data_IF_988070554350
#
_entry.id   IF_988070554350
#
_cell.length_a   1.000
_cell.length_b   1.000
_cell.length_c   1.000
_cell.angle_alpha   90.00
_cell.angle_beta   90.00
_cell.angle_gamma   90.00
#
_symmetry.space_group_name_H-M   'P 1'
#
loop_
_entity.id
_entity.type
_entity.pdbx_description
1 polymer ?
#
# COMPACT_ATOMS: atom_id res chain seq x y z
N UNK A 1 23.24 -7.13 -23.47
CA UNK A 1 23.69 -6.60 -22.63
C UNK A 1 23.24 -6.80 -21.87
N UNK A 2 24.03 -6.60 -20.36
CA UNK A 2 22.82 -7.26 -19.14
C UNK A 2 23.10 -5.90 -18.44
N UNK A 3 22.55 -5.05 -18.49
CA UNK A 3 22.72 -3.29 -18.15
C UNK A 3 22.62 -3.23 -16.39
N UNK A 4 23.45 -2.14 -16.11
CA UNK A 4 23.63 -2.58 -14.72
C UNK A 4 22.76 -1.73 -14.05
N UNK A 5 22.22 -1.56 -12.87
CA UNK A 5 21.27 -1.40 -12.38
C UNK A 5 21.62 -1.22 -10.84
N UNK A 6 21.18 -0.25 -10.02
CA UNK A 6 20.81 -0.16 -8.47
C UNK A 6 20.16 0.11 -8.10
N UNK A 7 19.76 -0.47 -6.76
CA UNK A 7 18.76 -0.20 -6.11
C UNK A 7 18.70 0.19 -4.59
N UNK A 8 18.36 1.72 -4.56
CA UNK A 8 18.40 1.85 -3.20
C UNK A 8 16.64 1.25 -2.06
N UNK A 9 17.14 0.65 -1.22
CA UNK A 9 16.31 1.18 0.15
C UNK A 9 17.35 1.45 1.31
N UNK A 10 16.59 1.67 2.38
CA UNK A 10 16.90 2.15 3.71
C UNK A 10 17.23 0.97 4.53
N UNK A 11 16.55 0.12 4.01
CA UNK A 11 16.93 -1.11 4.42
C UNK A 11 18.43 -2.22 4.31
N UNK A 12 18.68 -1.66 3.14
CA UNK A 12 19.75 -2.33 2.49
C UNK A 12 19.80 -3.91 1.84
N UNK A 13 18.15 -4.57 1.59
CA UNK A 13 17.47 -5.76 1.96
C UNK A 13 16.10 -5.80 0.82
N UNK A 14 15.93 -6.30 0.47
CA UNK A 14 15.02 -6.61 -0.51
C UNK A 14 14.08 -7.05 -0.01
N UNK A 15 12.44 -6.66 0.33
CA UNK A 15 11.12 -6.76 0.71
C UNK A 15 11.30 -6.76 2.18
N UNK A 16 12.09 -5.89 2.47
CA UNK A 16 12.22 -5.49 4.22
C UNK A 16 10.73 -5.21 5.05
N UNK A 17 9.91 -3.88 3.97
CA UNK A 17 8.83 -3.31 4.82
C UNK A 17 7.60 -3.96 4.59
N UNK A 18 8.13 -4.92 3.14
CA UNK A 18 6.78 -6.33 3.31
C UNK A 18 6.88 -7.29 4.44
N UNK A 19 8.02 -7.76 4.92
CA UNK A 19 8.32 -8.70 6.07
C UNK A 19 7.95 -8.13 7.55
N UNK A 20 8.49 -6.89 7.83
CA UNK A 20 8.26 -6.48 8.83
C UNK A 20 6.49 -6.11 8.71
N UNK A 21 5.74 -5.72 7.80
CA UNK A 21 4.14 -5.28 7.79
C UNK A 21 3.35 -6.62 8.29
N UNK A 22 3.67 -7.39 7.24
CA UNK A 22 3.38 -8.49 7.47
C UNK A 22 3.64 -9.58 8.79
N UNK A 23 4.02 -9.63 9.44
CA UNK A 23 5.11 -9.67 10.27
C UNK A 23 4.37 -8.98 11.72
N UNK A 24 4.74 -7.53 11.44
CA UNK A 24 3.96 -7.05 12.73
C UNK A 24 2.46 -7.15 12.70
N UNK A 25 1.72 -7.19 11.87
CA UNK A 25 0.52 -7.10 11.96
C UNK A 25 -0.07 -8.87 11.66
N UNK A 26 0.85 -9.90 11.84
CA UNK A 26 0.61 -11.15 12.07
C UNK A 26 -0.28 -11.76 10.93
N UNK A 27 0.24 -11.65 10.03
CA UNK A 27 -0.96 -11.82 8.45
C UNK A 27 -0.54 -13.28 8.26
N UNK A 28 -1.68 -14.18 8.02
CA UNK A 28 -1.59 -15.47 7.51
C UNK A 28 -0.84 -16.29 6.30
N UNK A 29 -1.86 -15.24 5.42
CA UNK A 29 -1.41 -15.58 4.51
C UNK A 29 -1.86 -14.23 3.37
N UNK A 30 -1.33 -14.41 1.94
CA UNK A 30 -1.77 -12.85 1.01
C UNK A 30 -2.96 -13.45 0.74
N UNK A 31 -3.64 -12.00 0.40
CA UNK A 31 -5.13 -11.82 -0.48
C UNK A 31 -4.76 -12.72 -1.85
N UNK A 32 -4.00 -12.24 -2.51
CA UNK A 32 -3.73 -12.55 -4.10
C UNK A 32 -3.15 -14.00 -4.01
N UNK A 33 -3.85 -14.90 -5.29
CA UNK A 33 -3.15 -16.14 -5.81
C UNK A 33 -2.04 -16.00 -5.91
N UNK A 34 -1.66 -17.39 -6.11
CA UNK A 34 -0.41 -17.66 -6.18
C UNK A 34 0.35 -17.80 -7.93
N UNK A 35 -0.59 -17.51 -8.67
CA UNK A 35 -0.09 -16.86 -10.07
C UNK A 35 0.25 -15.55 -10.13
N UNK A 36 -0.23 -14.53 -8.46
CA UNK A 36 0.37 -13.01 -8.51
C UNK A 36 2.03 -13.32 -7.69
N UNK A 37 3.13 -13.66 -8.38
CA UNK A 37 3.72 -13.25 -7.80
C UNK A 37 5.36 -12.99 -8.93
N UNK A 38 6.29 -12.85 -8.27
CA UNK A 38 7.54 -11.87 -8.81
C UNK A 38 7.87 -12.18 -9.81
N UNK A 39 7.90 -13.57 -9.98
CA UNK A 39 8.62 -14.23 -11.42
C UNK A 39 8.20 -14.48 -12.69
N UNK A 40 8.56 -14.33 -13.88
CA UNK A 40 8.41 -14.70 -15.06
C UNK A 40 7.25 -15.62 -15.11
N UNK A 41 7.58 -16.41 -14.89
CA UNK A 41 6.57 -17.93 -15.15
C UNK A 41 5.71 -18.02 -14.52
N UNK A 42 4.21 -17.60 -14.34
CA UNK A 42 3.27 -17.38 -13.78
C UNK A 42 3.07 -18.77 -12.74
N UNK A 43 3.50 -20.22 -12.99
CA UNK A 43 3.37 -21.31 -12.08
C UNK A 43 3.97 -21.59 -11.57
N UNK A 44 5.83 -20.34 -11.40
CA UNK A 44 6.76 -20.46 -10.77
C UNK A 44 6.46 -20.63 -8.76
N UNK A 45 5.27 -20.13 -8.67
CA UNK A 45 5.20 -20.45 -7.21
C UNK A 45 4.20 -21.40 -6.95
N UNK A 46 3.73 -21.89 -7.28
CA UNK A 46 2.56 -22.99 -7.31
C UNK A 46 3.80 -24.40 -7.41
N UNK A 47 4.37 -24.28 -8.20
CA UNK A 47 5.78 -24.83 -8.62
C UNK A 47 6.67 -25.52 -7.57
N UNK A 48 6.80 -24.00 -6.77
CA UNK A 48 7.98 -23.84 -5.28
C UNK A 48 7.06 -24.60 -4.28
N UNK A 49 5.70 -24.50 -4.35
CA UNK A 49 5.08 -24.94 -2.76
C UNK A 49 4.35 -26.26 -3.54
N UNK A 50 5.29 -27.48 -4.50
CA UNK A 50 4.44 -28.57 -4.55
C UNK A 50 4.57 -29.18 -3.60
N UNK A 51 5.93 -29.34 -2.74
CA UNK A 51 6.43 -30.37 -1.37
C UNK A 51 5.97 -29.66 0.05
N UNK A 52 4.90 -28.30 -0.52
CA UNK A 52 4.22 -28.04 0.90
C UNK A 52 3.38 -27.47 0.78
N UNK A 53 1.80 -28.59 0.42
CA UNK A 53 0.59 -27.64 -0.41
C UNK A 53 -0.32 -27.06 0.94
N UNK A 54 0.27 -27.79 1.99
CA UNK A 54 -0.74 -26.79 2.87
C UNK A 54 -0.09 -25.51 3.50
N UNK A 55 0.96 -24.95 2.72
CA UNK A 55 0.37 -23.19 3.01
C UNK A 55 0.35 -22.41 1.84
N UNK A 56 -0.93 -23.42 1.07
CA UNK A 56 -1.98 -23.10 -0.26
C UNK A 56 -2.82 -22.67 0.63
N UNK A 57 -3.66 -21.88 0.57
CA UNK A 57 -4.68 -21.69 1.17
C UNK A 57 -6.16 -21.39 0.02
N UNK A 58 -7.01 -22.59 0.31
CA UNK A 58 -8.32 -22.29 -0.52
C UNK A 58 -9.27 -20.89 -0.92
N UNK A 59 -10.02 -20.15 -1.28
CA UNK A 59 -10.23 -21.25 -2.71
C UNK A 59 -9.28 -21.17 -3.47
N UNK A 60 -8.13 -20.26 -3.74
CA UNK A 60 -7.44 -19.99 -4.82
C UNK A 60 -5.70 -19.59 -4.73
N UNK A 61 -5.51 -21.34 -3.97
CA UNK A 61 -4.08 -21.15 -4.12
C UNK A 61 -3.68 -20.01 -3.07
N UNK A 62 -3.75 -19.14 -2.03
CA UNK A 62 -3.36 -18.16 -1.31
C UNK A 62 -2.65 -18.63 -0.90
N UNK A 63 -0.96 -17.96 -1.29
CA UNK A 63 0.50 -18.34 -0.43
C UNK A 63 0.08 -17.76 0.77
N UNK A 64 0.82 -18.34 1.91
CA UNK A 64 1.16 -18.55 3.14
C UNK A 64 2.58 -17.25 2.94
N UNK A 65 2.04 -16.42 4.27
CA UNK A 65 3.14 -15.35 4.55
C UNK A 65 4.09 -16.13 4.07
N UNK A 66 5.07 -17.34 4.77
CA UNK A 66 6.13 -17.91 5.29
C UNK A 66 6.48 -18.60 3.67
N UNK A 67 5.66 -19.04 3.30
CA UNK A 67 5.46 -19.87 1.89
C UNK A 67 6.41 -18.57 0.69
N UNK A 68 5.79 -17.57 0.90
CA UNK A 68 5.92 -16.57 -0.57
C UNK A 68 6.69 -15.68 0.14
N UNK A 69 7.38 -15.57 1.25
CA UNK A 69 8.72 -14.99 1.85
C UNK A 69 9.72 -15.77 0.83
N UNK A 70 9.77 -16.86 1.32
CA UNK A 70 10.83 -17.89 0.86
C UNK A 70 10.90 -18.03 -0.25
N UNK A 71 9.70 -18.02 -1.12
CA UNK A 71 9.41 -18.30 -2.36
C UNK A 71 10.50 -16.46 -3.04
N UNK A 72 9.78 -15.42 -2.61
CA UNK A 72 10.83 -14.42 -2.92
C UNK A 72 12.51 -14.55 -2.85
N UNK A 73 12.67 -14.84 -1.37
CA UNK A 73 14.28 -15.14 -1.20
C UNK A 73 14.73 -16.08 -2.44
N UNK A 74 14.25 -17.33 -2.80
CA UNK A 74 14.24 -17.89 -3.91
C UNK A 74 14.52 -17.28 -5.48
N UNK A 75 13.67 -16.66 -5.93
CA UNK A 75 13.59 -15.49 -7.00
C UNK A 75 15.02 -14.57 -6.87
N UNK A 76 14.85 -13.95 -5.77
CA UNK A 76 16.23 -13.08 -5.54
C UNK A 76 17.28 -13.52 -5.83
N UNK A 77 17.82 -14.97 -5.17
CA UNK A 77 19.14 -15.97 -5.19
C UNK A 77 19.62 -16.22 -6.94
N UNK A 78 18.23 -16.74 -7.51
CA UNK A 78 18.49 -17.49 -8.68
C UNK A 78 18.67 -16.65 -9.60
N UNK A 79 18.07 -15.27 -9.46
CA UNK A 79 18.24 -13.96 -10.57
C UNK A 79 19.54 -13.12 -10.09
N UNK A 80 20.34 -14.18 -9.26
CA UNK A 80 21.48 -12.76 -8.52
C UNK A 80 21.84 -11.57 -8.51
N UNK A 81 20.38 -11.21 -7.59
CA UNK A 81 20.24 -9.95 -7.29
C UNK A 81 20.09 -9.47 -5.34
N UNK A 82 21.31 -9.97 -5.00
CA UNK A 82 21.99 -9.96 -3.37
C UNK A 82 22.27 -8.64 -3.30
N UNK A 83 23.15 -8.81 -4.24
CA UNK A 83 24.16 -7.16 -4.34
C UNK A 83 23.65 -6.02 -5.11
N UNK A 84 22.47 -6.08 -5.60
CA UNK A 84 21.73 -4.90 -6.04
C UNK A 84 21.31 -3.71 -5.27
N UNK A 85 20.85 -3.97 -3.75
CA UNK A 85 20.23 -3.42 -3.21
C UNK A 85 21.41 -2.60 -2.37
N UNK A 86 21.27 -1.22 -2.16
CA UNK A 86 22.04 -0.43 -1.61
C UNK A 86 21.41 0.07 -0.42
N UNK A 87 22.31 -0.11 1.09
CA UNK A 87 21.61 0.78 2.47
C UNK A 87 21.68 2.06 2.39
N UNK A 88 20.64 2.62 1.42
CA UNK A 88 20.42 4.21 1.56
C UNK A 88 19.19 4.51 1.47
N UNK A 89 18.48 5.84 1.68
CA UNK A 89 17.32 6.04 1.09
C UNK A 89 17.67 7.17 -0.02
N UNK A 90 17.16 6.72 -1.22
CA UNK A 90 17.17 8.08 -2.14
C UNK A 90 16.27 9.75 -1.58
N UNK A 91 17.09 10.89 -1.07
CA UNK A 91 16.05 12.13 -0.05
C UNK A 91 15.96 12.92 -0.93
N UNK A 92 16.55 13.00 -2.52
CA UNK A 92 16.41 13.59 -3.55
C UNK A 92 16.63 13.40 -4.94
N UNK A 93 15.71 13.97 -6.19
CA UNK A 93 16.03 13.53 -7.23
C UNK A 93 15.92 14.56 -8.12
N UNK A 94 17.45 15.06 -8.90
CA UNK A 94 17.31 16.30 -9.21
C UNK A 94 18.03 16.31 -11.08
N UNK A 95 16.93 16.86 -12.00
CA UNK A 95 17.36 16.46 -13.33
C UNK A 95 18.44 17.49 -13.24
N UNK A 96 19.29 16.96 -14.58
CA UNK A 96 20.84 17.38 -15.11
C UNK A 96 20.36 18.20 -16.78
N UNK A 97 20.01 19.03 -16.77
CA UNK A 97 19.82 19.86 -18.43
C UNK A 97 21.21 19.79 -18.53
N UNK A 98 22.11 20.09 -18.18
CA UNK A 98 24.08 20.20 -18.17
C UNK A 98 24.46 19.32 -19.56
N UNK A 99 23.67 17.83 -20.08
CA UNK A 99 24.04 17.13 -20.61
C UNK A 99 23.46 16.81 -22.21
N UNK A 100 24.35 16.51 -22.89
CA UNK A 100 23.96 16.21 -24.19
C UNK A 100 22.65 15.38 -24.52
N UNK A 101 22.21 14.37 -23.00
CA UNK A 101 20.98 13.80 -22.90
C UNK A 101 20.78 13.73 -21.56
N UNK A 102 19.64 14.30 -20.87
CA UNK A 102 19.07 14.33 -20.04
C UNK A 102 19.16 13.25 -18.68
N UNK A 103 19.58 13.81 -17.53
CA UNK A 103 20.22 12.72 -16.24
C UNK A 103 19.60 13.36 -15.21
N UNK A 104 19.77 12.38 -14.09
CA UNK A 104 19.67 12.68 -13.20
C UNK A 104 20.45 12.45 -11.91
N UNK A 105 20.47 13.38 -11.10
CA UNK A 105 21.40 13.90 -9.60
C UNK A 105 20.41 12.97 -8.27
N UNK A 106 20.98 11.91 -8.19
CA UNK A 106 19.89 11.25 -6.89
C UNK A 106 21.13 11.83 -6.02
N UNK A 107 20.59 12.14 -4.31
CA UNK A 107 21.04 12.55 -3.34
C UNK A 107 20.82 11.20 -2.29
N UNK A 108 21.81 11.24 -1.47
CA UNK A 108 20.89 10.16 -0.43
C UNK A 108 20.88 10.35 0.90
N UNK A 109 20.62 9.79 1.70
CA UNK A 109 20.73 9.92 3.34
C UNK A 109 22.19 9.84 3.78
N UNK A 110 23.03 9.06 2.86
CA UNK A 110 24.57 9.18 3.43
C UNK A 110 25.53 10.15 3.28
N UNK A 111 24.84 11.54 2.28
CA UNK A 111 25.18 12.54 1.64
C UNK A 111 25.91 12.30 0.36
N UNK A 112 26.03 11.06 0.06
CA UNK A 112 26.87 10.58 -1.38
C UNK A 112 25.68 11.18 -2.41
N UNK A 113 26.29 11.43 -3.74
CA UNK A 113 25.49 11.59 -5.17
C UNK A 113 25.54 10.77 -6.04
N UNK A 114 24.67 10.33 -6.97
CA UNK A 114 24.86 9.65 -8.23
C UNK A 114 24.15 9.94 -9.27
N UNK A 115 25.07 9.86 -10.18
CA UNK A 115 24.24 10.48 -11.39
C UNK A 115 23.74 9.24 -12.34
N UNK A 116 22.81 9.15 -12.84
CA UNK A 116 21.78 8.05 -13.43
C UNK A 116 21.53 8.58 -14.49
N UNK A 117 21.32 7.81 -15.32
CA UNK A 117 20.94 8.16 -16.81
C UNK A 117 18.92 7.89 -16.83
N UNK A 118 18.62 6.99 -15.95
CA UNK A 118 17.33 6.27 -15.86
C UNK A 118 16.94 6.53 -14.59
N UNK A 119 15.23 6.87 -14.11
CA UNK A 119 15.43 6.83 -12.44
C UNK A 119 13.84 5.67 -12.66
N UNK A 120 13.60 4.69 -11.82
CA UNK A 120 12.63 3.80 -11.54
C UNK A 120 12.01 4.26 -10.16
N UNK A 121 10.93 5.28 -9.84
CA UNK A 121 10.13 5.26 -8.71
C UNK A 121 9.29 4.05 -8.37
N UNK A 122 9.90 3.07 -7.73
CA UNK A 122 8.77 1.89 -7.22
C UNK A 122 8.94 2.22 -5.62
N UNK A 123 8.90 3.06 -5.15
CA UNK A 123 8.63 2.99 -3.80
C UNK A 123 6.97 2.62 -2.82
N UNK A 124 6.10 2.48 -3.76
CA UNK A 124 5.14 1.53 -2.77
C UNK A 124 4.02 2.87 -2.58
N UNK A 125 2.84 2.58 -2.18
CA UNK A 125 1.86 2.73 -1.96
C UNK A 125 1.48 4.32 -1.19
N UNK A 126 2.64 5.30 -1.44
CA UNK A 126 2.22 6.76 -0.78
C UNK A 126 2.42 6.52 0.80
N UNK A 127 1.65 8.23 1.15
CA UNK A 127 2.03 8.40 2.70
C UNK A 127 0.32 7.85 3.23
N UNK A 128 0.84 7.54 4.27
CA UNK A 128 -0.46 6.84 5.71
C UNK A 128 -1.49 8.51 5.47
N UNK A 129 -2.49 8.06 5.17
CA UNK A 129 -3.50 9.01 5.27
C UNK A 129 -4.01 9.19 6.66
N UNK A 130 -3.80 10.26 7.38
CA UNK A 130 -4.34 10.63 8.38
C UNK A 130 -5.72 11.86 8.30
N UNK A 131 -6.34 11.57 9.13
CA UNK A 131 -7.39 12.00 8.71
C UNK A 131 -7.44 13.46 9.39
N UNK A 132 -7.98 14.83 9.06
CA UNK A 132 -8.15 15.86 9.27
C UNK A 132 -8.63 16.09 10.55
N UNK A 133 -9.19 15.53 11.59
CA UNK A 133 -9.49 15.47 12.91
C UNK A 133 -8.42 15.46 13.94
N UNK A 134 -7.43 14.52 13.38
CA UNK A 134 -5.99 14.71 13.87
C UNK A 134 -5.36 15.63 14.25
N UNK A 135 -5.16 16.32 13.13
CA UNK A 135 -4.29 17.44 13.01
C UNK A 135 -4.82 18.79 14.28
N UNK A 136 -5.91 18.43 14.26
CA UNK A 136 -6.26 19.25 15.08
C UNK A 136 -6.81 18.66 17.06
N UNK A 137 -6.06 17.94 17.27
CA UNK A 137 -5.46 17.15 18.37
C UNK A 137 -4.70 18.09 18.98
N UNK A 138 -4.52 18.33 20.25
CA UNK A 138 -3.39 19.06 21.09
C UNK A 138 -2.35 18.06 21.61
N UNK A 139 -1.24 18.43 21.25
CA UNK A 139 0.16 17.38 21.32
C UNK A 139 0.54 17.12 23.08
N UNK A 140 -0.84 16.56 23.49
CA UNK A 140 -0.91 16.10 25.12
C UNK A 140 -1.16 15.06 25.51
N UNK A 141 -0.97 14.31 24.65
CA UNK A 141 -1.31 12.20 24.27
C UNK A 141 -0.19 11.56 24.83
N UNK A 142 0.44 10.36 24.72
CA UNK A 142 1.36 9.49 24.72
C UNK A 142 1.05 9.14 23.26
N UNK A 143 2.43 9.29 22.49
CA UNK A 143 2.30 9.36 21.45
C UNK A 143 2.05 7.35 20.58
N UNK A 144 1.72 6.45 21.36
CA UNK A 144 1.84 5.29 21.25
C UNK A 144 -0.13 5.13 21.35
N UNK A 145 -0.34 5.92 22.05
CA UNK A 145 -1.90 5.92 21.77
C UNK A 145 -3.25 6.41 21.07
N UNK A 146 -2.03 6.97 20.06
CA UNK A 146 -2.67 7.28 18.37
C UNK A 146 -1.68 6.53 17.16
N UNK A 147 -2.22 5.82 16.91
CA UNK A 147 -1.06 5.71 15.96
C UNK A 147 -1.82 4.75 14.41
N UNK A 148 -1.28 5.31 13.32
CA UNK A 148 -1.31 4.47 12.10
C UNK A 148 -0.91 3.22 11.97
N UNK A 149 -1.66 2.23 11.53
CA UNK A 149 -1.62 0.76 11.31
C UNK A 149 -0.02 0.71 10.47
N UNK A 150 1.04 1.33 9.59
CA UNK A 150 2.17 1.44 9.46
C UNK A 150 3.06 1.50 10.79
N UNK A 151 2.61 1.83 11.99
CA UNK A 151 3.66 2.20 12.91
C UNK A 151 3.12 0.94 14.54
N UNK A 152 2.27 -0.21 13.95
CA UNK A 152 1.83 -0.65 14.48
C UNK A 152 2.53 -1.98 14.54
N UNK A 153 3.15 -2.83 15.98
CA UNK A 153 3.82 -4.08 15.58
C UNK A 153 3.30 -5.04 16.66
N UNK A 154 2.09 -5.77 16.42
CA UNK A 154 1.32 -6.23 17.58
C UNK A 154 2.34 -6.90 18.38
N UNK A 155 2.84 -7.80 17.93
CA UNK A 155 4.27 -9.12 18.17
C UNK A 155 4.53 -8.26 19.79
N UNK A 156 4.75 -6.55 20.24
CA UNK A 156 5.30 -6.33 21.27
C UNK A 156 4.30 -5.77 21.98
N UNK A 157 2.85 -5.95 21.68
CA UNK A 157 2.27 -5.26 22.46
C UNK A 157 1.38 -6.18 23.90
N UNK A 158 0.95 -5.94 25.04
CA UNK A 158 -0.03 -6.23 25.73
C UNK A 158 -1.16 -5.14 25.69
N UNK A 159 -2.27 -5.76 25.44
CA UNK A 159 -3.45 -4.63 25.57
C UNK A 159 -4.60 -5.48 26.95
N UNK A 160 -4.49 -5.94 27.62
CA UNK A 160 -4.68 -7.05 28.96
C UNK A 160 -6.10 -5.70 29.21
N UNK A 161 -7.30 -5.92 29.26
CA UNK A 161 -8.29 -4.85 29.48
C UNK A 161 -8.24 -3.69 28.50
N UNK A 162 -7.55 -3.09 27.79
CA UNK A 162 -7.42 -2.12 27.29
C UNK A 162 -8.90 -1.88 26.01
N UNK A 163 -9.44 -0.86 25.98
CA UNK A 163 -10.21 -0.79 24.82
C UNK A 163 -9.44 -0.20 23.26
N UNK A 164 -9.68 -0.80 22.23
CA UNK A 164 -8.74 0.07 21.29
C UNK A 164 -9.78 0.26 19.97
N UNK A 165 -10.03 1.76 19.63
CA UNK A 165 -10.71 1.85 18.13
C UNK A 165 -9.83 1.92 17.24
N UNK A 166 -10.68 1.01 16.54
CA UNK A 166 -10.13 0.52 14.71
C UNK A 166 -10.60 1.56 14.02
N UNK A 167 -10.31 2.67 13.52
CA UNK A 167 -11.07 3.14 12.10
C UNK A 167 -10.51 3.13 10.74
N UNK A 168 -11.06 2.26 10.42
CA UNK A 168 -11.15 2.16 9.03
C UNK A 168 -12.05 0.27 8.37
N UNK A 169 -12.56 0.00 7.35
CA UNK A 169 -13.38 -1.36 6.53
C UNK A 169 -12.71 -2.06 6.33
N UNK A 170 -11.16 -1.58 5.63
CA UNK A 170 -10.58 -2.60 5.22
C UNK A 170 -9.83 -4.11 5.99
N UNK A 171 -9.00 -4.97 4.91
CA UNK A 171 -8.75 -6.06 5.49
C UNK A 171 -7.67 -5.99 6.66
N UNK A 172 -6.98 -4.74 6.24
CA UNK A 172 -5.71 -4.35 7.79
C UNK A 172 -6.21 -4.11 8.92
N UNK A 173 -7.66 -3.39 9.06
CA UNK A 173 -8.52 -3.10 10.09
C UNK A 173 -9.21 -4.76 10.57
N UNK A 174 -9.26 -5.38 10.00
CA UNK A 174 -9.49 -6.97 10.41
C UNK A 174 -8.37 -7.44 11.35
N UNK A 175 -7.06 -7.48 10.46
CA UNK A 175 -6.12 -8.04 11.39
C UNK A 175 -5.77 -7.60 12.24
N UNK A 176 -6.03 -5.65 12.33
CA UNK A 176 -5.32 -5.52 13.60
C UNK A 176 -6.34 -5.62 14.75
N UNK A 177 -7.92 -5.45 14.53
CA UNK A 177 -8.58 -6.14 15.43
C UNK A 177 -8.54 -7.47 15.94
N UNK A 178 -8.56 -8.36 15.21
CA UNK A 178 -8.22 -10.04 15.27
C UNK A 178 -6.70 -10.02 16.53
N UNK A 179 -5.96 -9.50 16.41
CA UNK A 179 -4.52 -9.19 16.71
C UNK A 179 -4.63 -8.56 18.10
N UNK A 180 -5.94 -7.72 18.67
CA UNK A 180 -5.46 -7.16 19.29
C UNK A 180 -6.56 -7.77 20.89
N UNK A 181 -8.05 -8.21 20.20
CA UNK A 181 -8.77 -9.22 20.56
C UNK A 181 -7.66 -10.56 21.58
N UNK A 182 -6.96 -10.73 20.37
CA UNK A 182 -6.11 -12.39 20.94
C UNK A 182 -5.09 -11.73 22.00
N UNK A 183 -4.46 -10.12 22.12
CA UNK A 183 -4.18 -10.11 23.29
C UNK A 183 -4.59 -9.19 24.42
N UNK A 184 -6.58 -9.81 24.26
CA UNK A 184 -6.74 -9.48 25.68
C UNK A 184 -7.60 -7.83 25.48
N UNK A 185 -7.69 -6.93 24.31
CA UNK A 185 -8.71 -6.46 24.50
C UNK A 185 -10.08 -5.94 24.27
N UNK A 186 -10.33 -5.29 24.16
CA UNK A 186 -11.90 -4.95 23.45
C UNK A 186 -11.78 -4.09 22.48
N UNK A 187 -12.54 -4.61 21.54
CA UNK A 187 -12.03 -3.65 20.29
C UNK A 187 -13.23 -2.77 19.67
N UNK A 188 -13.41 -1.55 19.02
CA UNK A 188 -14.79 -0.98 18.60
C UNK A 188 -14.25 -0.87 17.20
N UNK A 189 -14.42 -1.14 15.88
CA UNK A 189 -14.45 -1.23 14.82
C UNK A 189 -15.41 -0.07 13.99
N UNK A 190 -14.77 1.01 13.46
CA UNK A 190 -15.11 1.77 13.50
C UNK A 190 -15.19 2.27 11.50
N UNK A 191 -15.92 2.42 11.10
CA UNK A 191 -16.22 2.17 9.47
C UNK A 191 -17.39 3.36 8.99
N UNK A 192 -16.40 4.67 7.88
CA UNK A 192 -17.42 6.00 7.29
C UNK A 192 -18.90 4.89 6.33
N UNK A 193 -18.59 3.92 6.39
CA UNK A 193 -19.30 3.07 4.87
C UNK A 193 -19.20 1.73 5.63
N UNK A 194 -20.90 1.08 5.03
CA UNK A 194 -20.88 -0.30 5.66
C UNK A 194 -19.36 -1.54 5.08
N UNK A 195 -18.90 -2.20 5.74
CA UNK A 195 -18.36 -2.81 5.35
C UNK A 195 -18.13 -3.98 4.02
N UNK A 196 -17.73 -3.75 3.48
CA UNK A 196 -17.64 -4.53 1.86
C UNK A 196 -17.34 -6.07 1.96
N UNK A 197 -17.97 -7.02 1.92
CA UNK A 197 -17.10 -8.54 1.67
C UNK A 197 -16.68 -8.58 0.05
N UNK A 198 -15.38 -8.88 0.04
CA UNK A 198 -14.81 -9.53 -1.39
C UNK A 198 -13.58 -9.95 -1.48
N UNK A 199 -13.17 -10.92 -2.21
CA UNK A 199 -12.64 -12.28 -1.90
C UNK A 199 -11.19 -11.13 -2.51
N UNK A 200 -10.94 -10.29 -3.30
CA UNK A 200 -9.99 -9.67 -3.82
C UNK A 200 -10.43 -8.28 -3.63
N UNK A 201 -9.01 -7.34 -3.63
CA UNK A 201 -8.98 -5.70 -3.73
C UNK A 201 -9.51 -5.33 -4.82
N UNK A 202 -9.84 -5.63 -5.78
CA UNK A 202 -10.48 -5.30 -7.14
C UNK A 202 -11.02 -6.95 -8.16
N UNK A 203 -12.06 -6.53 -8.40
CA UNK A 203 -12.85 -7.77 -8.96
C UNK A 203 -11.53 -8.04 -10.24
N UNK A 204 -11.48 -9.81 -10.55
CA UNK A 204 -10.73 -10.12 -11.07
C UNK A 204 -10.55 -9.79 -12.75
N UNK A 205 -11.31 -9.64 -13.20
CA UNK A 205 -12.18 -8.73 -14.65
C UNK A 205 -10.95 -7.65 -15.09
N UNK A 206 -10.48 -6.71 -13.78
CA UNK A 206 -9.55 -5.81 -14.32
C UNK A 206 -7.65 -6.60 -14.31
N UNK A 207 -7.62 -7.74 -14.66
CA UNK A 207 -6.34 -8.47 -15.03
C UNK A 207 -6.68 -8.80 -16.13
N UNK A 208 -7.38 -8.21 -17.17
CA UNK A 208 -7.87 -8.38 -18.52
C UNK A 208 -8.50 -7.96 -19.60
N UNK A 209 -8.91 -8.03 -20.31
CA UNK A 209 -9.73 -7.29 -21.50
C UNK A 209 -11.16 -7.09 -20.96
N UNK A 210 -11.63 -7.50 -19.91
CA UNK A 210 -12.49 -7.06 -19.31
C UNK A 210 -13.44 -5.88 -19.09
N UNK A 211 -12.32 -5.73 -18.55
CA UNK A 211 -12.74 -3.87 -17.82
C UNK A 211 -11.57 -3.34 -18.43
N UNK A 212 -10.39 -4.06 -18.49
CA UNK A 212 -9.04 -2.76 -18.88
C UNK A 212 -9.57 -2.34 -20.31
N UNK A 213 -9.88 -3.04 -21.43
CA UNK A 213 -10.43 -2.34 -22.76
C UNK A 213 -11.09 -1.38 -22.44
N UNK A 214 -11.97 -1.00 -21.48
CA UNK A 214 -12.78 0.42 -21.62
C UNK A 214 -12.09 1.64 -20.77
N UNK A 215 -11.54 0.90 -19.64
CA UNK A 215 -10.46 1.73 -19.25
C UNK A 215 -9.82 2.18 -20.12
N UNK A 216 -8.90 1.45 -20.78
CA UNK A 216 -7.94 2.38 -21.83
C UNK A 216 -8.50 3.37 -22.98
N UNK A 217 -9.81 2.85 -23.25
CA UNK A 217 -10.49 3.58 -24.53
C UNK A 217 -10.97 4.62 -24.16
N UNK A 218 -11.39 4.95 -22.53
CA UNK A 218 -11.36 6.13 -21.86
C UNK A 218 -10.57 7.51 -21.91
N UNK A 219 -11.18 8.34 -22.91
CA UNK A 219 -9.84 9.33 -22.81
C UNK A 219 -10.01 10.62 -21.68
N UNK A 220 -11.03 10.59 -20.96
CA UNK A 220 -10.89 11.55 -19.87
C UNK A 220 -10.28 10.82 -18.58
N UNK A 221 -9.37 11.30 -17.92
CA UNK A 221 -8.57 10.91 -16.97
C UNK A 221 -9.27 11.32 -15.14
N UNK A 222 -9.83 12.11 -15.29
CA UNK A 222 -11.13 11.93 -13.96
C UNK A 222 -11.90 10.77 -14.34
N UNK A 223 -12.94 10.47 -15.21
CA UNK A 223 -13.44 9.26 -15.07
C UNK A 223 -13.04 8.06 -14.88
N UNK A 224 -11.71 7.71 -15.72
CA UNK A 224 -10.39 6.52 -15.16
C UNK A 224 -10.18 6.43 -13.39
N UNK A 225 -9.77 7.75 -13.18
CA UNK A 225 -9.82 8.08 -11.73
C UNK A 225 -10.91 7.41 -11.00
N UNK A 226 -11.94 7.95 -11.68
CA UNK A 226 -13.55 6.98 -10.71
C UNK A 226 -13.70 6.04 -10.81
N UNK A 227 -13.31 5.59 -11.96
CA UNK A 227 -13.05 3.90 -12.16
C UNK A 227 -12.56 3.22 -10.89
N UNK A 228 -11.09 4.16 -11.06
CA UNK A 228 -10.01 3.36 -10.12
C UNK A 228 -10.81 3.40 -8.79
N UNK A 229 -10.92 4.46 -8.19
CA UNK A 229 -11.81 4.55 -7.21
C UNK A 229 -13.26 3.64 -6.62
N UNK A 230 -13.92 3.45 -8.05
CA UNK A 230 -15.05 2.69 -7.47
C UNK A 230 -15.22 1.09 -7.99
N UNK A 231 -14.07 0.74 -8.55
CA UNK A 231 -13.24 -0.50 -8.30
C UNK A 231 -13.18 -1.00 -7.07
N UNK A 232 -12.42 -0.17 -6.25
CA UNK A 232 -11.39 -0.45 -5.19
C UNK A 232 -12.62 -0.03 -4.18
N UNK A 233 -13.17 0.71 -3.95
CA UNK A 233 -14.34 0.74 -2.66
C UNK A 233 -14.03 1.08 -1.81
N UNK A 234 -12.48 2.34 -1.58
CA UNK A 234 -12.03 1.91 0.00
C UNK A 234 -11.60 1.37 0.31
N UNK A 235 -11.41 -0.10 0.01
CA UNK A 235 -10.90 -1.25 0.50
C UNK A 235 -12.09 -2.49 1.17
N UNK A 236 -11.60 -3.95 1.83
CA UNK A 236 -13.04 -4.64 1.92
C UNK A 236 -12.23 -5.66 2.82
N UNK A 237 -12.88 -6.32 3.55
CA UNK A 237 -12.74 -8.03 4.05
C UNK A 237 -12.91 -9.01 3.23
N UNK A 238 -12.18 -9.75 3.63
CA UNK A 238 -12.30 -11.18 2.67
C UNK A 238 -13.64 -11.96 3.71
N UNK A 239 -14.28 -12.61 3.06
CA UNK A 239 -15.55 -13.64 3.84
C UNK A 239 -14.66 -14.38 4.96
N UNK A 240 -13.36 -15.10 5.15
CA UNK A 240 -13.16 -15.34 5.77
C UNK A 240 -12.73 -14.67 7.23
N UNK A 241 -12.09 -13.46 6.88
CA UNK A 241 -12.02 -12.28 8.01
C UNK A 241 -13.08 -11.50 8.55
N UNK A 242 -14.45 -11.39 7.83
CA UNK A 242 -15.28 -10.91 8.40
C UNK A 242 -16.40 -12.20 9.26
N UNK A 243 -16.63 -13.00 8.46
CA UNK A 243 -16.99 -14.65 9.16
C UNK A 243 -16.33 -14.62 10.78
N UNK A 244 -15.05 -14.71 11.33
CA UNK A 244 -14.45 -14.36 12.27
C UNK A 244 -14.47 -13.37 12.79
N UNK A 245 -14.90 -11.87 12.44
CA UNK A 245 -15.03 -11.24 13.27
C UNK A 245 -16.63 -10.73 13.83
N UNK A 246 -17.22 -11.68 13.06
CA UNK A 246 -18.91 -11.93 13.51
C UNK A 246 -18.91 -12.68 14.71
N UNK A 247 -17.69 -13.75 14.29
CA UNK A 247 -18.18 -14.80 15.65
C UNK A 247 -17.63 -14.15 17.20
N UNK A 248 -16.50 -12.88 16.61
CA UNK A 248 -16.11 -12.28 17.60
C UNK A 248 -17.13 -11.17 18.53
N UNK A 249 -18.24 -11.02 17.66
CA UNK A 249 -19.10 -9.57 18.06
C UNK A 249 -19.96 -10.57 18.86
N UNK A 250 -20.28 -11.58 18.24
CA UNK A 250 -21.14 -12.54 18.95
C UNK A 250 -20.86 -13.06 20.68
N UNK A 251 -18.99 -13.24 20.61
CA UNK A 251 -18.62 -12.96 22.00
C UNK A 251 -18.27 -11.66 22.75
N UNK A 252 -18.94 -10.99 22.05
CA UNK A 252 -19.09 -9.34 22.32
C UNK A 252 -17.34 -8.66 22.58
N UNK A 253 -16.35 -9.05 21.82
CA UNK A 253 -15.14 -9.09 22.15
C UNK A 253 -14.86 -7.64 20.81
N UNK A 254 -15.92 -7.60 19.75
CA UNK A 254 -15.52 -6.34 18.89
C UNK A 254 -17.39 -5.96 18.89
N UNK A 255 -17.29 -4.48 18.76
CA UNK A 255 -18.29 -3.81 18.47
C UNK A 255 -18.09 -3.02 17.26
N UNK A 256 -19.43 -3.10 16.12
CA UNK A 256 -18.78 -2.48 14.93
C UNK A 256 -19.94 -1.20 14.80
N UNK A 257 -19.19 -0.13 14.06
CA UNK A 257 -19.74 1.24 14.14
C UNK A 257 -19.47 1.47 12.17
N UNK A 258 -20.86 1.05 11.53
CA UNK A 258 -20.66 1.34 10.25
C UNK A 258 -21.47 2.81 9.98
N UNK A 259 -21.15 3.73 8.77
CA UNK A 259 -21.86 4.28 8.32
C UNK A 259 -21.62 5.63 9.18
N UNK A 260 -20.34 5.79 10.08
CA UNK A 260 -19.95 6.39 11.11
C UNK A 260 -18.37 6.99 10.78
N UNK A 261 -18.53 8.21 11.40
CA UNK A 261 -16.98 9.03 11.30
C UNK A 261 -16.66 9.76 12.82
N UNK A 262 -15.54 9.45 12.99
CA UNK A 262 -14.88 10.26 14.01
C UNK A 262 -14.80 11.82 13.39
N UNK A 263 -15.48 12.88 14.47
CA UNK A 263 -15.72 14.03 14.03
C UNK A 263 -14.52 15.17 15.23
N UNK A 264 -14.37 14.00 16.02
CA UNK A 264 -13.09 15.12 16.69
C UNK A 264 -12.63 13.74 18.06
N UNK A 265 -11.65 14.29 18.63
CA UNK A 265 -11.02 13.19 19.63
C UNK A 265 -10.37 14.25 20.84
N UNK A 266 -10.64 13.79 22.15
CA UNK A 266 -10.16 14.76 22.92
C UNK A 266 -9.46 13.36 23.91
N UNK A 267 -8.08 13.88 24.50
CA UNK A 267 -7.48 13.03 25.30
C UNK A 267 -7.78 14.08 26.56
N UNK A 268 -8.52 12.99 27.82
CA UNK A 268 -8.33 13.86 29.35
C UNK A 268 -7.27 13.81 30.33
N UNK A 269 -6.12 12.89 29.79
CA UNK A 269 -5.48 12.42 30.35
C UNK A 269 -4.87 10.97 30.85
N UNK A 270 -5.74 10.72 30.79
CA UNK A 270 -5.87 8.91 30.93
C UNK A 270 -6.47 7.74 29.68
N UNK A 271 -7.30 8.46 29.22
CA UNK A 271 -8.19 8.05 27.92
C UNK A 271 -8.54 9.22 26.86
N UNK A 272 -9.30 8.74 25.60
CA UNK A 272 -9.77 9.16 24.41
C UNK A 272 -11.20 9.50 24.82
N UNK A 273 -11.54 10.38 24.55
CA UNK A 273 -13.20 10.78 24.35
C UNK A 273 -13.24 11.06 22.74
N UNK A 274 -14.47 9.85 22.25
CA UNK A 274 -14.80 10.18 21.16
C UNK A 274 -15.84 10.96 20.45
N UNK A 275 -16.09 11.90 19.59
CA UNK A 275 -17.24 12.36 19.09
C UNK A 275 -17.32 12.02 17.66
N UNK A 276 -18.16 11.47 17.34
CA UNK A 276 -18.77 10.97 15.92
C UNK A 276 -19.80 11.68 15.44
N UNK A 277 -20.22 11.71 13.88
CA UNK A 277 -21.12 12.26 12.73
C UNK A 277 -22.28 11.65 13.23
N UNK A 278 -22.69 10.20 13.46
CA UNK A 278 -23.74 9.53 13.73
C UNK A 278 -24.73 9.81 15.07
N UNK A 279 -25.44 10.29 15.58
CA UNK A 279 -26.11 10.60 16.78
C UNK A 279 -26.24 9.20 17.82
N UNK A 280 -27.03 8.69 17.21
CA UNK A 280 -27.10 6.98 17.84
C UNK A 280 -25.93 6.72 18.45
N UNK A 281 -24.79 6.42 17.72
CA UNK A 281 -23.40 6.26 17.98
C UNK A 281 -22.49 7.02 18.83
N UNK A 282 -22.91 7.85 18.65
CA UNK A 282 -21.94 9.13 19.52
C UNK A 282 -22.56 9.02 20.62
N UNK A 283 -23.80 8.57 21.33
CA UNK A 283 -24.22 8.63 22.79
C UNK A 283 -24.21 7.01 22.80
N UNK A 284 -23.52 5.82 22.49
CA UNK A 284 -23.21 5.03 22.79
C UNK A 284 -21.48 4.82 22.89
N UNK A 285 -20.54 5.69 22.01
CA UNK A 285 -18.98 5.86 21.64
C UNK A 285 -18.60 7.12 22.55
N UNK A 286 -19.14 8.08 23.36
CA UNK A 286 -18.60 9.12 23.44
C UNK A 286 -18.67 8.86 25.47
N UNK A 287 -19.24 7.58 25.98
CA UNK A 287 -19.27 7.67 27.59
C UNK A 287 -17.97 6.28 27.55
N UNK A 288 -17.84 5.99 26.60
CA UNK A 288 -16.11 5.04 26.52
C UNK A 288 -15.21 5.70 26.58
N UNK A 289 -14.47 5.07 27.87
CA UNK A 289 -13.25 5.77 27.74
C UNK A 289 -12.33 4.48 26.88
N UNK A 290 -11.69 5.10 25.94
CA UNK A 290 -11.09 4.41 24.67
C UNK A 290 -9.42 5.10 25.52
N UNK A 291 -8.74 3.60 24.82
CA UNK A 291 -7.25 3.57 25.67
C UNK A 291 -6.39 3.73 24.72
N UNK A 292 -6.61 3.41 23.13
CA UNK A 292 -5.86 3.78 22.24
C UNK A 292 -7.15 3.87 20.84
N UNK A 293 -6.34 4.86 19.64
CA UNK A 293 -6.78 4.80 18.42
C UNK A 293 -5.89 4.21 17.52
N UNK A 294 -6.26 3.36 16.40
CA UNK A 294 -5.31 2.79 15.80
C UNK A 294 -6.14 3.29 14.01
N UNK A 295 -5.29 3.93 13.25
CA UNK A 295 -5.94 4.31 12.25
C UNK A 295 -5.44 2.94 10.72
N UNK A 296 -6.70 2.40 10.37
CA UNK A 296 -6.25 1.63 9.61
C UNK A 296 -7.13 2.16 8.51
N UNK A 297 -6.81 3.49 7.89
CA UNK A 297 -6.84 4.45 6.84
C UNK A 297 -6.32 4.08 5.67
N UNK A 298 -5.52 3.69 5.31
CA UNK A 298 -4.69 3.53 4.13
C UNK A 298 -3.78 4.38 4.05
N UNK A 299 -3.65 4.42 2.78
CA UNK A 299 -2.41 5.22 1.75
C UNK A 299 -3.14 6.37 0.94
N UNK A 300 -2.88 7.78 1.08
CA UNK A 300 -2.89 8.27 0.18
C UNK A 300 -1.65 8.73 -1.10
N UNK A 301 -2.09 8.58 -2.20
CA UNK A 301 -0.93 8.76 -3.38
C UNK A 301 -1.15 10.12 -3.78
N UNK A 302 0.18 11.09 -3.48
CA UNK A 302 0.36 12.11 -4.18
C UNK A 302 1.39 12.42 -4.84
N UNK A 303 1.56 12.70 -6.13
CA UNK A 303 2.74 13.21 -7.21
C UNK A 303 3.19 14.67 -6.65
N UNK A 304 2.20 15.46 -6.06
CA UNK A 304 2.54 17.28 -5.91
C UNK A 304 3.35 17.06 -4.78
N UNK A 305 3.02 16.36 -3.55
CA UNK A 305 3.83 16.10 -2.74
C UNK A 305 4.92 15.29 -2.05
N UNK A 306 4.65 14.76 -3.29
CA UNK A 306 5.62 13.32 -3.19
C UNK A 306 7.37 14.05 -3.15
N UNK A 307 8.64 13.37 -2.05
CA UNK A 307 9.36 14.63 -2.01
C UNK A 307 10.31 14.14 -3.00
N UNK A 308 10.50 12.82 -3.82
CA UNK A 308 11.47 13.01 -4.83
C UNK A 308 10.71 13.49 -6.27
N UNK A 309 9.60 13.43 -6.84
CA UNK A 309 8.92 14.26 -7.49
C UNK A 309 8.87 15.94 -7.49
N UNK A 310 9.27 16.53 -6.57
CA UNK A 310 9.07 17.87 -6.44
C UNK A 310 9.78 19.38 -7.75
N UNK A 311 11.51 18.24 -7.79
CA UNK A 311 12.40 19.41 -8.58
C UNK A 311 12.41 18.46 -9.96
N UNK A 312 11.18 17.08 -9.73
CA UNK A 312 11.62 16.82 -11.83
C UNK A 312 9.91 17.53 -12.13
N UNK A 313 8.77 17.97 -11.06
CA UNK A 313 7.78 18.44 -11.72
C UNK A 313 8.18 19.70 -11.58
N UNK A 314 8.99 20.82 -11.06
CA UNK A 314 9.22 21.85 -11.30
C UNK A 314 9.91 21.91 -12.74
N UNK A 315 10.91 21.32 -13.33
CA UNK A 315 11.56 21.13 -14.46
C UNK A 315 10.84 20.57 -16.06
N UNK A 316 9.95 19.32 -15.33
CA UNK A 316 9.65 18.64 -15.98
C UNK A 316 8.06 18.71 -15.62
N UNK A 317 7.10 19.55 -15.87
CA UNK A 317 5.81 19.82 -15.16
C UNK A 317 4.63 18.40 -16.27
N UNK A 318 3.81 18.02 -15.44
CA UNK A 318 2.71 17.10 -16.30
C UNK A 318 1.54 17.50 -15.43
N UNK A 319 0.26 17.14 -16.01
CA UNK A 319 -1.00 17.27 -15.60
C UNK A 319 -0.91 16.66 -14.28
N UNK A 320 -1.76 16.32 -13.18
CA UNK A 320 -1.84 16.14 -12.39
C UNK A 320 -3.27 15.53 -11.53
N UNK A 321 -3.91 14.57 -11.59
CA UNK A 321 -5.57 14.17 -11.77
C UNK A 321 -5.32 13.51 -9.93
N UNK A 322 -6.17 14.29 -9.22
CA UNK A 322 -6.34 13.42 -8.06
C UNK A 322 -5.13 12.99 -7.37
N UNK A 323 -3.89 13.52 -7.67
CA UNK A 323 -2.48 13.48 -6.63
C UNK A 323 -1.40 12.30 -8.03
N UNK A 324 -2.99 12.14 -8.73
CA UNK A 324 -1.57 10.90 -9.65
C UNK A 324 -0.97 11.47 -11.37
N UNK A 325 0.19 11.34 -11.38
CA UNK A 325 0.45 11.57 -13.03
C UNK A 325 0.19 10.87 -14.17
N UNK A 326 -0.14 12.23 -14.88
CA UNK A 326 -0.27 11.69 -16.23
C UNK A 326 1.29 11.36 -16.97
N UNK A 327 1.36 10.22 -16.87
CA UNK A 327 2.70 9.71 -17.99
C UNK A 327 2.05 8.87 -19.35
N UNK A 328 3.23 8.03 -19.69
CA UNK A 328 2.90 7.81 -21.27
C UNK A 328 2.27 6.54 -21.24
N UNK A 329 2.59 5.58 -22.46
CA UNK A 329 2.09 3.91 -22.52
C UNK A 329 3.48 3.81 -21.32
N UNK A 330 4.13 3.24 -21.45
CA UNK A 330 5.84 3.09 -21.18
C UNK A 330 5.99 3.04 -19.31
N UNK A 331 4.90 3.77 -18.84
CA UNK A 331 4.91 4.85 -17.17
C UNK A 331 5.79 5.48 -17.34
N UNK A 332 6.43 6.49 -18.10
CA UNK A 332 7.62 6.96 -18.30
C UNK A 332 7.09 9.04 -17.92
N UNK A 333 7.50 9.25 -17.15
CA UNK A 333 7.31 11.32 -17.43
C UNK A 333 7.79 11.81 -18.14
N UNK A 334 6.60 12.88 -18.70
CA UNK A 334 6.88 13.73 -19.68
C UNK A 334 8.09 14.30 -19.86
N UNK A 335 8.78 14.46 -21.02
CA UNK A 335 10.23 15.10 -21.59
C UNK A 335 11.41 14.46 -20.89
N UNK A 336 11.11 13.24 -20.10
CA UNK A 336 12.47 12.64 -19.09
C UNK A 336 12.40 11.12 -19.62
N UNK A 337 14.05 10.49 -18.74
CA UNK A 337 13.60 9.33 -18.69
C UNK A 337 13.61 8.87 -17.35
N UNK A 338 12.35 9.35 -16.59
CA UNK A 338 12.01 8.79 -15.27
C UNK A 338 10.82 7.95 -15.19
N UNK A 339 10.34 6.96 -14.45
CA UNK A 339 9.45 5.63 -14.81
C UNK A 339 8.92 5.99 -13.43
N UNK A 340 7.03 5.72 -13.56
CA UNK A 340 7.16 5.42 -11.89
C UNK A 340 6.01 4.23 -12.25
N UNK A 341 5.97 3.34 -10.89
CA UNK A 341 5.30 2.43 -10.78
C UNK A 341 4.29 2.60 -9.47
N UNK A 342 3.39 1.43 -9.71
CA UNK A 342 2.21 1.01 -7.97
C UNK A 342 1.55 2.21 -8.55
N UNK A 343 1.32 2.86 -7.15
CA UNK A 343 0.08 3.55 -7.33
C UNK A 343 -0.14 4.87 -7.82
N UNK A 344 1.50 5.49 -7.92
CA UNK A 344 1.55 6.52 -8.92
C UNK A 344 1.17 6.22 -10.54
N UNK A 345 1.35 5.12 -11.13
CA UNK A 345 1.29 4.36 -12.70
C UNK A 345 -0.53 4.31 -12.50
N UNK A 346 -1.39 4.34 -11.59
CA UNK A 346 -2.75 3.71 -11.91
C UNK A 346 -3.31 4.64 -12.90
N UNK A 347 -2.95 5.78 -13.23
CA UNK A 347 -4.17 6.40 -14.59
C UNK A 347 -3.58 5.79 -15.77
N UNK A 348 -2.93 4.76 -15.55
CA UNK A 348 -2.01 3.89 -16.91
C UNK A 348 -2.66 2.56 -16.77
N UNK A 349 -2.31 1.98 -15.53
CA UNK A 349 -2.60 0.21 -15.53
C UNK A 349 -3.25 0.46 -14.88
N UNK A 350 -4.57 1.11 -14.10
CA UNK A 350 -5.69 0.99 -13.80
C UNK A 350 -5.44 0.43 -12.22
N UNK A 351 -6.83 0.00 -11.74
CA UNK A 351 -7.00 -0.29 -10.08
C UNK A 351 -6.17 -1.01 -9.38
N UNK A 352 -5.61 -2.30 -10.16
CA UNK A 352 -4.65 -2.95 -9.97
C UNK A 352 -2.92 -2.88 -9.77
N UNK A 353 -2.73 -1.12 -9.90
CA UNK A 353 -1.42 -0.62 -9.90
C UNK A 353 -0.97 -0.99 -8.92
N UNK A 354 -1.43 -1.39 -7.52
CA UNK A 354 -0.87 -0.99 -6.65
C UNK A 354 -0.77 -2.78 -5.94
N UNK A 355 -0.91 -3.42 -6.83
CA UNK A 355 -0.63 -5.24 -6.49
C UNK A 355 0.10 -5.46 -7.46
N UNK A 356 0.29 -6.95 -6.90
CA UNK A 356 1.31 -7.62 -7.70
C UNK A 356 1.54 -7.61 -8.92
N UNK A 357 0.13 -8.15 -9.38
CA UNK A 357 -0.43 -8.23 -10.91
C UNK A 357 0.37 -6.84 -11.15
N UNK A 358 -0.28 -5.99 -10.80
CA UNK A 358 -0.15 -4.07 -11.23
C UNK A 358 1.44 -4.34 -11.48
N UNK A 359 2.33 -4.44 -10.55
CA UNK A 359 3.22 -3.97 -10.41
C UNK A 359 3.98 -5.23 -11.82
N UNK A 360 3.38 -5.90 -12.19
CA UNK A 360 3.86 -7.17 -13.40
C UNK A 360 3.48 -6.30 -14.65
N UNK A 361 2.36 -6.12 -14.76
CA UNK A 361 1.92 -5.65 -16.16
C UNK A 361 2.88 -3.78 -15.82
N UNK A 362 3.58 -3.05 -14.69
CA UNK A 362 4.01 -1.89 -15.04
C UNK A 362 5.63 -2.44 -15.63
N UNK A 363 5.91 -3.48 -14.91
CA UNK A 363 7.25 -3.69 -15.44
C UNK A 363 7.89 -4.14 -16.68
N UNK A 364 6.54 -4.63 -16.90
CA UNK A 364 6.42 -5.31 -18.48
C UNK A 364 6.33 -4.16 -19.34
N UNK A 365 5.23 -2.77 -19.30
CA UNK A 365 6.01 -1.50 -20.14
C UNK A 365 7.23 -0.88 -20.18
N UNK A 366 7.43 -0.65 -18.68
CA UNK A 366 9.20 -0.19 -18.18
C UNK A 366 9.89 -0.98 -18.99
N UNK A 367 10.39 -1.89 -18.90
CA UNK A 367 11.44 -2.66 -19.67
C UNK A 367 11.11 -3.10 -20.74
N UNK A 368 9.97 -2.82 -21.72
CA UNK A 368 10.05 -2.67 -22.87
C UNK A 368 10.70 -1.05 -23.60
N UNK A 369 10.41 -0.30 -22.40
CA UNK A 369 10.97 1.86 -22.97
C UNK A 369 12.36 1.41 -22.49
N UNK A 370 12.84 0.50 -21.61
CA UNK A 370 14.16 0.56 -20.81
C UNK A 370 15.37 0.26 -22.35
N UNK A 371 14.72 -1.34 -22.91
CA UNK A 371 15.27 -1.96 -23.97
C UNK A 371 14.94 -1.42 -25.09
N UNK A 372 14.68 -1.11 -25.27
CA UNK A 372 14.39 0.02 -27.39
C UNK A 372 15.58 0.81 -26.67
N UNK A 373 16.27 0.80 -27.86
CA UNK A 373 17.57 1.65 -28.96
C UNK A 373 16.48 2.75 -28.77
N UNK A 374 17.19 4.12 -27.98
CA UNK A 374 16.52 5.28 -28.47
C UNK A 374 15.71 5.66 -29.18
N UNK A 375 14.38 6.25 -28.45
CA UNK A 375 13.65 7.34 -29.50
C UNK A 375 13.80 7.96 -29.78
N UNK A 376 14.16 8.17 -31.48
CA UNK A 376 14.02 9.63 -32.11
C UNK A 376 12.95 10.30 -31.49
N UNK A 377 13.62 11.46 -30.99
CA UNK A 377 12.46 13.34 -30.68
C UNK A 377 12.05 12.98 -32.41
N UNK A 378 10.86 12.76 -31.77
CA UNK A 378 9.39 13.81 -33.02
C UNK A 378 9.52 15.00 -32.11
#
# INVERSE_FOLDING_TARGET
>A
MRGRFLVFDPSGTWMSQWNHQFAALEIPHLRSPAVHQPDPDPHALRTFAASRPNELFPPYDLPGTRLFQNFCQEVIRRSALQSCVYSAAVVRVEPLNNHRRPRFCLELSNGQTIVARRVVIANGGGKPHIPDWVGKIPQNYPPERLLHSHAIDLRNLTLEGEKVLIIGGGLTSGHLAVGAIQRGAQVLLMSRRTIYEKLFDADPGWLGPKYLKNFWAEPNLQIRYSMIQQARNGGSMTPAMLTQLRRLERDRRVVFYEQCQVSKAQWNGDSWQIFCDHPAIHECIHHQNIDRIWLATGNQIDATNHPLLKNVLDIYPTEIVNGLPVVDEYLRWPCCELFVMGGLAALRVGPTARNLSGARMASDRIVRALTKSSISRV
#
